data_IF_071451903577
#
_entry.id   IF_071451903577
#
_cell.length_a   1.000
_cell.length_b   1.000
_cell.length_c   1.000
_cell.angle_alpha   90.00
_cell.angle_beta   90.00
_cell.angle_gamma   90.00
#
_symmetry.space_group_name_H-M   'P 1'
#
loop_
_entity.id
_entity.type
_entity.pdbx_description
1 polymer ?
#
# COMPACT_ATOMS: atom_id res chain seq x y z
N UNK A 1 17.44 -27.60 0.95
CA UNK A 1 17.46 -25.93 1.46
C UNK A 1 16.02 -26.24 1.95
N UNK A 2 15.85 -25.66 3.17
CA UNK A 2 14.90 -25.28 3.62
C UNK A 2 13.32 -24.36 2.74
N UNK A 3 12.71 -24.38 2.49
CA UNK A 3 11.09 -23.75 2.65
C UNK A 3 11.15 -22.88 3.06
N UNK A 4 11.76 -21.49 2.44
CA UNK A 4 11.23 -20.19 3.37
C UNK A 4 9.80 -20.01 3.53
N UNK A 5 8.61 -19.94 3.84
CA UNK A 5 7.79 -19.06 4.45
C UNK A 5 7.06 -17.92 3.89
N UNK A 6 6.51 -17.19 3.06
CA UNK A 6 6.33 -16.01 2.70
C UNK A 6 5.04 -15.01 3.03
N UNK A 7 5.10 -14.19 4.03
CA UNK A 7 3.65 -13.37 4.21
C UNK A 7 3.00 -12.46 2.89
N UNK A 8 2.34 -12.35 3.00
CA UNK A 8 1.86 -11.17 1.62
C UNK A 8 1.33 -9.81 2.65
N UNK A 9 1.95 -8.39 2.24
CA UNK A 9 0.97 -7.73 2.93
C UNK A 9 0.93 -6.41 1.60
N UNK A 10 0.16 -5.59 2.09
CA UNK A 10 -0.67 -4.53 0.97
C UNK A 10 0.00 -3.31 1.50
N UNK A 11 0.28 -2.59 0.65
CA UNK A 11 0.49 -1.13 0.81
C UNK A 11 -0.59 -0.44 0.11
N UNK A 12 -1.49 0.44 1.28
CA UNK A 12 -2.79 1.06 1.02
C UNK A 12 -1.98 2.53 1.14
N UNK A 13 -2.89 3.48 -0.19
CA UNK A 13 -2.73 4.64 -0.76
C UNK A 13 -3.39 5.37 0.36
N UNK A 14 -2.98 6.43 1.37
CA UNK A 14 -3.68 7.20 1.99
C UNK A 14 -3.97 8.04 1.73
N UNK A 15 -4.33 8.82 0.49
CA UNK A 15 -5.21 9.35 -0.72
C UNK A 15 -7.14 9.03 -0.02
N UNK A 16 -7.21 7.62 -0.09
CA UNK A 16 -8.43 7.38 -0.19
C UNK A 16 -8.82 6.70 -1.01
N UNK A 17 -7.83 6.88 -2.60
CA UNK A 17 -8.36 6.27 -3.62
C UNK A 17 -8.39 4.73 -3.77
N UNK A 18 -8.26 4.35 -2.61
CA UNK A 18 -8.19 2.56 -2.74
C UNK A 18 -7.45 2.23 -3.74
N UNK A 19 -6.56 2.51 -4.21
CA UNK A 19 -5.24 1.98 -4.79
C UNK A 19 -4.08 1.17 -3.43
N UNK A 20 -3.81 0.20 -3.66
CA UNK A 20 -2.87 -0.53 -3.38
C UNK A 20 -2.23 -1.72 -4.17
N UNK A 21 -0.76 -1.36 -2.90
CA UNK A 21 0.44 -2.69 -3.86
C UNK A 21 0.25 -3.61 -3.21
N UNK A 22 0.58 -4.31 -3.43
CA UNK A 22 0.86 -6.20 -3.01
C UNK A 22 2.17 -6.34 -2.70
N UNK A 23 2.88 -6.46 -1.64
CA UNK A 23 4.06 -6.69 -1.45
C UNK A 23 4.41 -8.24 -0.64
N UNK A 24 5.46 -9.08 -0.44
CA UNK A 24 5.75 -10.26 0.13
C UNK A 24 6.65 -10.24 0.99
N UNK A 25 6.90 -10.66 2.20
CA UNK A 25 8.38 -10.46 3.17
C UNK A 25 8.40 -12.48 3.43
N UNK A 26 9.17 -12.48 3.91
CA UNK A 26 9.74 -13.85 4.73
C UNK A 26 9.11 -13.87 5.88
N UNK A 27 8.64 -14.65 6.19
CA UNK A 27 7.93 -15.29 7.67
C UNK A 27 8.83 -14.63 9.40
N UNK A 28 10.24 -15.42 8.60
CA UNK A 28 11.18 -15.14 9.59
C UNK A 28 11.66 -13.65 10.28
N UNK A 29 11.91 -13.87 11.20
CA UNK A 29 12.52 -12.20 11.68
C UNK A 29 13.55 -12.10 11.70
N UNK A 30 13.77 -11.31 10.37
CA UNK A 30 14.93 -10.41 9.87
C UNK A 30 14.58 -8.85 10.39
N UNK A 31 15.99 -8.29 10.55
CA UNK A 31 15.49 -7.12 11.47
C UNK A 31 14.46 -6.05 10.76
N UNK A 32 13.76 -6.27 10.03
CA UNK A 32 12.76 -5.35 9.55
C UNK A 32 11.09 -6.20 9.46
N UNK A 33 10.78 -6.67 10.33
CA UNK A 33 9.73 -7.74 10.32
C UNK A 33 8.54 -7.19 11.16
N UNK A 34 8.81 -6.20 11.82
CA UNK A 34 7.97 -4.94 12.81
C UNK A 34 7.56 -3.87 12.33
N UNK A 35 7.92 -2.99 11.98
CA UNK A 35 8.24 -1.75 11.48
C UNK A 35 6.86 -1.80 10.29
N UNK A 36 5.90 -1.06 10.50
CA UNK A 36 5.10 -0.39 9.51
C UNK A 36 6.03 -0.19 8.05
N UNK A 37 5.91 -1.01 7.38
CA UNK A 37 6.06 0.01 6.04
C UNK A 37 5.94 1.15 5.30
N UNK A 38 6.50 2.28 5.04
CA UNK A 38 5.27 3.63 4.74
C UNK A 38 6.38 3.84 4.00
N UNK A 39 6.29 4.13 2.42
CA UNK A 39 6.94 4.36 1.11
C UNK A 39 6.02 5.57 0.51
N UNK A 40 6.83 6.33 -0.15
CA UNK A 40 6.21 7.20 -1.20
C UNK A 40 5.74 6.56 -2.45
N UNK A 41 4.87 6.39 -3.06
CA UNK A 41 4.62 5.15 -4.70
C UNK A 41 3.32 6.16 -4.98
N UNK A 42 3.50 6.12 -6.56
CA UNK A 42 2.78 6.82 -7.50
C UNK A 42 1.23 6.48 -7.13
N UNK A 43 0.26 6.96 -6.74
CA UNK A 43 -1.16 7.12 -6.85
C UNK A 43 -1.58 7.25 -8.54
N UNK A 44 -2.32 6.50 -9.04
CA UNK A 44 -2.74 6.76 -10.29
C UNK A 44 -3.65 7.61 -10.43
N UNK A 45 -4.86 7.32 -9.33
CA UNK A 45 -6.20 8.11 -9.19
C UNK A 45 -5.88 9.82 -9.18
N UNK A 46 -5.07 9.97 -7.93
CA UNK A 46 -4.59 11.38 -7.40
C UNK A 46 -3.37 11.64 -8.57
N UNK A 47 -2.56 10.99 -9.61
CA UNK A 47 -1.85 11.53 -10.38
C UNK A 47 -0.38 12.47 -9.64
N UNK A 48 -0.50 11.56 -8.86
CA UNK A 48 1.13 12.61 -8.01
C UNK A 48 1.56 11.47 -6.82
N UNK A 49 2.60 11.02 -6.41
CA UNK A 49 3.38 10.30 -5.48
C UNK A 49 2.64 10.38 -3.65
N UNK A 50 1.97 9.97 -3.56
CA UNK A 50 1.43 9.68 -2.15
C UNK A 50 2.34 8.45 -0.95
N UNK A 51 2.29 8.85 0.44
CA UNK A 51 1.89 8.09 1.06
C UNK A 51 1.40 6.88 1.11
N UNK A 52 2.08 5.61 1.35
CA UNK A 52 1.58 4.44 1.16
C UNK A 52 2.05 3.64 2.59
N UNK A 53 1.12 3.17 2.97
CA UNK A 53 0.99 2.38 4.29
C UNK A 53 0.73 0.83 4.11
N UNK A 54 1.43 0.44 5.14
CA UNK A 54 1.68 -1.20 5.07
C UNK A 54 -0.09 -1.70 5.94
N UNK A 55 -0.60 -2.43 4.86
CA UNK A 55 -2.42 -3.06 6.03
C UNK A 55 -1.99 -4.57 5.57
N UNK A 56 -2.72 -5.10 6.50
CA UNK A 56 -2.61 -6.80 6.59
C UNK A 56 -3.76 -7.52 5.41
N UNK A 57 -4.36 -6.99 5.74
CA UNK A 57 -5.64 -7.07 4.38
C UNK A 57 -5.65 -6.06 3.31
N UNK A 58 -5.86 -6.48 1.91
CA UNK A 58 -6.28 -5.78 0.40
C UNK A 58 -7.34 -4.57 1.42
N UNK A 59 -7.21 -3.44 1.17
CA UNK A 59 -8.35 -2.10 0.97
C UNK A 59 -9.20 -2.98 0.69
N UNK A 60 -10.57 -2.70 0.39
CA UNK A 60 -11.65 -2.43 -0.03
C UNK A 60 -11.65 -1.45 -0.93
N UNK A 61 -11.91 -1.80 -2.60
CA UNK A 61 -12.05 -0.74 -3.46
C UNK A 61 -12.93 0.58 -3.40
N UNK A 62 -12.56 1.52 -2.74
CA UNK A 62 -13.54 2.59 -2.58
C UNK A 62 -15.14 2.52 -3.70
N UNK A 63 -16.01 1.71 -3.56
CA UNK A 63 -16.66 1.80 -4.51
C UNK A 63 -17.68 3.41 -4.85
N UNK A 64 -17.28 4.36 -4.40
CA UNK A 64 -17.28 5.52 -5.08
C UNK A 64 -16.31 6.71 -5.22
N UNK A 65 -15.22 6.06 -5.52
CA UNK A 65 -13.94 7.55 -5.97
C UNK A 65 -14.10 8.16 -6.59
N UNK A 66 -14.10 9.24 -6.15
CA UNK A 66 -14.39 10.79 -7.48
C UNK A 66 -13.31 10.97 -7.05
N UNK A 67 -12.38 11.55 -8.73
CA UNK A 67 -11.18 12.15 -8.72
C UNK A 67 -11.22 13.44 -7.54
N UNK A 68 -10.51 13.94 -6.75
CA UNK A 68 -10.66 15.40 -6.57
C UNK A 68 -9.85 16.23 -7.88
N UNK A 69 -11.16 16.59 -8.93
CA UNK A 69 -10.52 17.49 -9.81
C UNK A 69 -9.94 18.83 -8.97
N UNK A 70 -8.76 19.26 -8.89
CA UNK A 70 -7.96 20.02 -8.63
C UNK A 70 -8.33 21.11 -9.07
N UNK A 71 -9.22 21.82 -7.97
CA UNK A 71 -9.90 23.30 -8.17
C UNK A 71 -8.73 23.82 -8.42
N UNK A 72 -8.38 24.29 -10.29
CA UNK A 72 -7.45 25.04 -10.38
C UNK A 72 -8.00 26.57 -9.85
N UNK A 73 -6.64 27.32 -9.00
CA UNK A 73 -7.34 28.77 -8.30
C UNK A 73 -6.13 29.29 -9.07
#
# INVERSE_FOLDING_TARGET
>A
MAKVKYESYYLASTSGSGHFYTKRRPQKKGKGGGTKLEVLKFDPFEGAHVKYVEKKDPPKRAKNYTPKTQAAA
#
